data_IF_108572811523
#
_entry.id   IF_108572811523
#
_cell.length_a   1.000
_cell.length_b   1.000
_cell.length_c   1.000
_cell.angle_alpha   90.00
_cell.angle_beta   90.00
_cell.angle_gamma   90.00
#
_symmetry.space_group_name_H-M   'P 1'
#
loop_
_entity.id
_entity.type
_entity.pdbx_description
1 polymer ?
#
# COMPACT_ATOMS: atom_id res chain seq x y z
N UNK A 1 36.27 -7.73 48.84
CA UNK A 1 35.80 -6.43 49.28
C UNK A 1 35.52 -5.82 47.09
N UNK A 2 34.45 -5.74 46.49
CA UNK A 2 34.14 -5.07 45.52
C UNK A 2 34.91 -5.42 44.67
N UNK A 3 33.95 -5.61 43.52
CA UNK A 3 34.14 -5.08 41.84
C UNK A 3 33.60 -4.31 41.46
N UNK A 4 34.19 -3.87 40.46
CA UNK A 4 33.81 -2.52 39.65
C UNK A 4 33.82 -3.12 38.21
N UNK A 5 33.03 -3.66 37.60
CA UNK A 5 32.60 -3.69 36.00
C UNK A 5 31.85 -2.87 35.68
N UNK A 6 32.54 -1.65 35.26
CA UNK A 6 31.38 -0.60 34.09
C UNK A 6 30.63 -1.38 32.94
N UNK A 7 29.64 -1.05 32.91
CA UNK A 7 29.11 -1.76 31.85
C UNK A 7 29.18 -0.78 30.48
N UNK A 8 29.21 -1.24 29.53
CA UNK A 8 29.41 -0.99 28.42
C UNK A 8 27.73 -0.89 27.95
N UNK A 9 27.85 0.46 27.29
CA UNK A 9 26.72 0.85 27.16
C UNK A 9 26.48 0.43 25.65
N UNK A 10 25.70 -0.76 25.13
CA UNK A 10 26.05 -1.04 23.72
C UNK A 10 24.89 0.26 23.07
N UNK A 11 25.07 1.08 22.70
CA UNK A 11 23.58 2.10 22.32
C UNK A 11 23.57 0.97 20.57
N UNK A 12 22.53 0.32 20.85
CA UNK A 12 21.52 -0.60 20.17
C UNK A 12 20.69 0.65 18.89
N UNK A 13 21.28 0.29 17.80
CA UNK A 13 21.11 1.32 16.68
C UNK A 13 19.79 1.15 17.00
N UNK A 14 19.08 2.76 16.99
CA UNK A 14 17.88 2.69 17.05
C UNK A 14 17.56 2.89 15.15
N UNK A 15 16.67 1.64 15.30
CA UNK A 15 16.40 1.46 13.39
C UNK A 15 15.03 2.23 13.83
N UNK A 16 15.24 3.74 13.27
CA UNK A 16 14.00 4.33 12.79
C UNK A 16 13.14 3.50 11.72
N UNK A 17 12.01 2.97 12.36
CA UNK A 17 10.90 2.82 11.76
C UNK A 17 10.39 3.62 10.88
N UNK A 18 10.61 3.59 9.49
CA UNK A 18 9.73 4.67 8.68
C UNK A 18 8.50 4.09 9.12
N UNK A 19 7.82 5.28 9.73
CA UNK A 19 6.35 4.89 9.81
C UNK A 19 5.60 5.04 8.77
N UNK A 20 4.91 3.75 8.32
CA UNK A 20 4.38 3.88 6.94
C UNK A 20 3.38 4.71 6.98
N UNK A 21 3.29 5.58 5.97
CA UNK A 21 1.89 6.72 5.96
C UNK A 21 0.68 5.78 5.15
N UNK A 22 -0.21 4.88 5.84
CA UNK A 22 -1.19 4.59 5.62
C UNK A 22 -2.10 4.72 4.84
N UNK A 23 -2.09 6.45 4.51
CA UNK A 23 -3.37 6.70 4.04
C UNK A 23 -2.59 7.31 2.11
N UNK A 24 -1.41 7.91 2.09
CA UNK A 24 -0.27 7.18 0.72
C UNK A 24 -0.35 6.16 0.45
N UNK A 25 -0.40 4.88 0.81
CA UNK A 25 -0.54 3.82 0.74
C UNK A 25 -1.79 2.99 -0.16
N UNK A 26 -2.87 3.65 0.49
CA UNK A 26 -4.06 3.46 0.41
C UNK A 26 -4.91 4.18 -0.73
N UNK A 27 -4.10 5.62 -1.07
CA UNK A 27 -4.25 5.93 -2.62
C UNK A 27 -3.57 4.91 -3.59
N UNK A 28 -2.57 4.68 -3.23
CA UNK A 28 -1.67 3.56 -4.30
C UNK A 28 -2.07 2.57 -4.66
N UNK A 29 -3.26 1.84 -3.34
CA UNK A 29 -3.76 0.23 -3.95
C UNK A 29 -4.63 0.76 -4.55
N UNK A 30 -5.74 1.80 -4.35
CA UNK A 30 -6.62 2.08 -5.03
C UNK A 30 -6.08 2.65 -6.62
N UNK A 31 -5.29 2.89 -6.68
CA UNK A 31 -4.74 3.45 -8.31
C UNK A 31 -4.25 2.18 -9.39
N UNK A 32 -3.93 1.38 -8.38
CA UNK A 32 -3.83 -0.21 -8.79
C UNK A 32 -4.78 -1.21 -8.99
N UNK A 33 -5.81 -1.09 -8.38
CA UNK A 33 -7.10 -1.39 -8.20
C UNK A 33 -7.72 -0.53 -9.56
N UNK A 34 -7.89 0.18 -10.19
CA UNK A 34 -8.44 1.15 -10.52
C UNK A 34 -7.52 1.03 -12.34
N UNK A 35 -6.30 0.29 -11.96
CA UNK A 35 -5.71 0.17 -13.38
C UNK A 35 -5.91 -1.06 -13.84
N UNK A 36 -5.89 -2.06 -13.04
CA UNK A 36 -6.93 -3.17 -13.74
C UNK A 36 -8.07 -2.93 -14.42
N UNK A 37 -8.91 -2.07 -13.73
CA UNK A 37 -10.19 -1.87 -14.37
C UNK A 37 -9.99 -0.64 -15.81
N UNK A 38 -9.19 -0.12 -15.43
CA UNK A 38 -9.88 1.27 -16.34
C UNK A 38 -8.87 1.40 -17.49
N UNK A 39 -7.50 0.65 -17.49
CA UNK A 39 -6.67 0.20 -18.11
C UNK A 39 -6.28 -1.28 -18.63
N UNK A 40 -7.43 -1.86 -18.97
CA UNK A 40 -7.39 -3.19 -19.39
C UNK A 40 -5.98 -3.81 -18.65
N UNK A 41 -5.88 -3.94 -17.83
CA UNK A 41 -4.34 -4.40 -17.21
C UNK A 41 -4.64 -5.85 -16.64
N UNK A 42 -3.92 -6.81 -17.68
CA UNK A 42 -3.95 -8.07 -17.14
C UNK A 42 -3.65 -8.66 -16.20
N UNK A 43 -3.86 -9.36 -15.66
CA UNK A 43 -3.53 -10.11 -14.36
C UNK A 43 -3.33 -11.37 -14.86
N UNK A 44 -1.79 -11.54 -14.36
CA UNK A 44 -1.10 -13.18 -15.29
C UNK A 44 -2.19 -14.04 -14.10
N UNK A 45 -2.05 -13.64 -13.30
CA UNK A 45 -2.96 -15.03 -12.05
C UNK A 45 -4.05 -15.01 -11.58
N UNK A 46 -4.51 -15.26 -11.35
CA UNK A 46 -5.38 -14.99 -9.75
C UNK A 46 -5.13 -14.14 -8.29
N UNK A 47 -3.86 -14.94 -8.01
CA UNK A 47 -3.28 -14.49 -6.94
C UNK A 47 -3.01 -12.93 -7.04
N UNK A 48 -2.37 -12.52 -7.58
CA UNK A 48 -2.27 -11.10 -8.09
C UNK A 48 -3.59 -10.34 -7.57
N UNK A 49 -4.40 -10.42 -7.92
CA UNK A 49 -5.79 -9.88 -7.37
C UNK A 49 -5.87 -10.26 -5.85
N UNK A 50 -6.26 -11.31 -5.81
CA UNK A 50 -6.22 -11.48 -4.18
C UNK A 50 -5.25 -10.77 -2.86
N UNK A 51 -4.34 -10.82 -3.70
CA UNK A 51 -3.26 -10.15 -2.90
C UNK A 51 -3.69 -8.42 -2.90
N UNK A 52 -4.14 -8.23 -4.28
CA UNK A 52 -3.89 -6.85 -3.95
C UNK A 52 -5.92 -6.23 -3.14
N UNK A 53 -6.52 -7.05 -3.32
CA UNK A 53 -7.61 -6.90 -2.53
C UNK A 53 -7.53 -7.05 -1.15
N UNK A 54 -6.79 -8.15 -0.37
CA UNK A 54 -6.53 -8.41 0.83
C UNK A 54 -5.80 -7.05 1.33
N UNK A 55 -4.54 -6.31 0.82
CA UNK A 55 -3.90 -5.22 1.32
C UNK A 55 -4.64 -4.58 0.98
N UNK A 56 -5.47 -3.98 0.25
CA UNK A 56 -6.20 -3.09 0.33
C UNK A 56 -7.32 -2.95 1.39
N UNK A 57 -8.21 -4.09 1.69
CA UNK A 57 -8.39 -4.70 2.98
C UNK A 57 -7.69 -4.33 4.63
N UNK A 58 -6.72 -4.94 4.28
CA UNK A 58 -5.57 -4.46 5.47
C UNK A 58 -5.34 -2.67 6.08
N UNK A 59 -4.94 -2.66 4.49
CA UNK A 59 -4.62 -0.92 4.62
C UNK A 59 -5.88 0.13 4.99
N UNK A 60 -6.93 -0.35 5.06
CA UNK A 60 -8.36 0.48 5.30
C UNK A 60 -8.64 0.09 7.18
N UNK A 61 -8.23 -1.08 7.45
CA UNK A 61 -8.40 -1.15 8.43
C UNK A 61 -7.42 -0.22 9.69
N UNK A 62 -6.32 0.17 8.88
CA UNK A 62 -5.35 1.18 9.76
C UNK A 62 -5.50 2.39 9.50
N UNK A 63 -6.04 2.64 7.76
CA UNK A 63 -6.42 4.63 7.73
C UNK A 63 -7.30 5.02 9.10
N UNK A 64 -8.23 4.53 9.74
CA UNK A 64 -9.13 4.51 10.78
C UNK A 64 -10.25 5.87 9.84
N UNK A 65 -10.29 5.25 9.04
CA UNK A 65 -11.79 5.89 8.40
C UNK A 65 -13.16 5.45 8.26
N UNK A 66 -14.02 6.15 7.99
CA UNK A 66 -15.62 5.62 8.24
C UNK A 66 -15.43 4.83 7.19
N UNK A 67 -16.01 4.14 6.40
CA UNK A 67 -16.55 3.50 5.17
C UNK A 67 -17.22 4.67 3.85
N UNK A 68 -17.61 4.96 4.63
CA UNK A 68 -17.95 6.50 3.63
C UNK A 68 -17.49 7.61 3.15
N UNK A 69 -16.40 7.35 4.46
CA UNK A 69 -14.87 8.48 4.00
C UNK A 69 -14.09 7.36 2.93
N UNK A 70 -14.22 5.93 3.03
CA UNK A 70 -13.26 4.63 2.63
C UNK A 70 -13.58 5.64 0.35
N UNK A 71 -15.04 5.02 0.51
CA UNK A 71 -16.11 5.33 -0.80
C UNK A 71 -15.65 6.62 -1.08
N UNK A 72 -15.70 7.99 -0.59
CA UNK A 72 -15.18 9.09 -1.13
C UNK A 72 -14.05 9.33 -1.59
N UNK A 73 -13.13 8.71 -0.97
CA UNK A 73 -11.49 8.67 -1.22
C UNK A 73 -11.43 8.33 -3.02
N UNK A 74 -12.30 6.91 -2.90
CA UNK A 74 -12.18 6.11 -3.94
C UNK A 74 -13.07 6.66 -5.37
N UNK A 75 -13.90 7.25 -4.75
CA UNK A 75 -14.72 7.67 -5.70
C UNK A 75 -13.88 9.39 -6.52
N UNK A 76 -13.35 9.61 -5.56
CA UNK A 76 -12.63 10.90 -5.94
C UNK A 76 -11.52 10.40 -6.99
N UNK A 77 -10.98 9.05 -6.63
CA UNK A 77 -9.55 8.66 -7.27
C UNK A 77 -10.33 8.25 -8.77
N UNK A 78 -11.35 7.33 -8.59
CA UNK A 78 -12.09 7.03 -9.86
C UNK A 78 -12.19 8.27 -10.97
N UNK A 79 -12.66 9.51 -10.51
CA UNK A 79 -13.04 10.52 -11.05
C UNK A 79 -12.16 11.09 -11.80
N UNK A 80 -10.99 10.93 -10.70
CA UNK A 80 -9.29 11.63 -11.67
C UNK A 80 -8.84 11.29 -13.10
N UNK A 81 -8.71 9.61 -12.41
CA UNK A 81 -8.69 8.98 -13.15
C UNK A 81 -9.43 8.32 -14.60
N UNK A 82 -10.57 8.74 -14.63
CA UNK A 82 -11.66 9.42 -15.79
C UNK A 82 -11.18 9.95 -16.95
N UNK A 83 -11.00 11.49 -16.05
CA UNK A 83 -10.43 12.64 -16.50
C UNK A 83 -9.02 12.31 -17.33
N UNK A 84 -8.34 11.88 -17.12
CA UNK A 84 -7.09 11.77 -17.07
C UNK A 84 -6.07 10.19 -17.53
N UNK A 85 -7.14 9.51 -17.97
CA UNK A 85 -7.09 8.49 -18.26
C UNK A 85 -5.66 7.72 -19.16
N UNK A 86 -5.56 8.18 -20.04
CA UNK A 86 -4.32 8.22 -21.16
C UNK A 86 -2.95 8.32 -20.07
N UNK A 87 -2.92 9.53 -18.92
CA UNK A 87 -1.74 9.74 -18.49
C UNK A 87 -1.73 8.64 -17.54
N UNK A 88 -2.83 8.46 -16.83
CA UNK A 88 -3.11 7.30 -15.36
C UNK A 88 -2.80 6.19 -16.05
N UNK A 89 -2.60 5.36 -17.03
CA UNK A 89 -2.75 4.35 -17.63
C UNK A 89 -1.18 4.17 -18.00
N UNK A 90 -0.53 5.09 -18.71
CA UNK A 90 0.92 5.23 -19.06
C UNK A 90 1.64 4.91 -17.74
N UNK A 91 1.10 5.68 -16.79
CA UNK A 91 1.44 5.94 -15.42
C UNK A 91 1.71 4.45 -15.02
N UNK A 92 0.76 3.55 -14.97
CA UNK A 92 0.50 2.13 -14.45
C UNK A 92 0.88 1.22 -14.82
N UNK A 93 1.63 1.13 -16.39
CA UNK A 93 2.48 0.11 -17.29
C UNK A 93 3.06 -1.09 -16.63
N UNK A 94 3.65 -0.70 -15.20
CA UNK A 94 4.63 -1.42 -14.03
C UNK A 94 3.01 -2.19 -13.13
N UNK A 95 1.78 -1.92 -13.39
CA UNK A 95 1.10 -1.99 -11.97
C UNK A 95 1.37 -3.75 -11.48
N UNK A 96 0.95 -4.49 -12.43
CA UNK A 96 1.41 -5.90 -11.82
C UNK A 96 2.61 -5.99 -10.97
N UNK A 97 3.58 -5.49 -11.37
CA UNK A 97 4.55 -5.44 -10.64
C UNK A 97 4.87 -5.24 -9.08
N UNK A 98 4.39 -4.16 -9.45
CA UNK A 98 3.93 -3.17 -7.90
C UNK A 98 2.86 -3.95 -7.32
N UNK A 99 2.40 -4.56 -7.71
CA UNK A 99 1.03 -5.71 -6.94
C UNK A 99 2.10 -6.74 -5.91
N UNK A 100 3.04 -7.66 -6.92
CA UNK A 100 4.24 -8.22 -6.41
C UNK A 100 4.67 -7.80 -5.16
N UNK A 101 5.16 -6.58 -5.30
CA UNK A 101 6.16 -6.13 -4.36
C UNK A 101 5.36 -5.90 -2.93
N UNK A 102 3.89 -5.83 -3.01
CA UNK A 102 3.16 -5.76 -1.85
C UNK A 102 3.62 -7.10 -0.65
N UNK A 103 4.06 -6.36 0.40
CA UNK A 103 4.20 -7.35 1.25
C UNK A 103 3.43 -8.32 1.81
N UNK A 104 4.11 -9.63 2.27
CA UNK A 104 2.80 -10.67 2.47
C UNK A 104 2.05 -10.70 3.66
N UNK A 105 2.59 -9.43 5.06
CA UNK A 105 2.09 -9.46 5.70
C UNK A 105 0.67 -8.35 5.82
N UNK A 106 0.21 -8.02 4.98
CA UNK A 106 -0.77 -7.42 4.06
C UNK A 106 -2.09 -8.32 3.75
N UNK A 107 -1.61 -9.70 3.30
CA UNK A 107 -2.54 -10.34 2.90
C UNK A 107 -3.26 -10.95 4.02
N UNK A 108 -4.60 -11.25 4.58
CA UNK A 108 -5.23 -11.30 5.58
C UNK A 108 -5.90 -12.69 5.50
#
# INVERSE_FOLDING_TARGET
>A
MLLAVAPAYAQEPIQQEQSTNWRELLNDLYRLDLAIDRCEQVLPSGEEMIRLEDAIGYVERRVDLSKEALDEVFSKLEYETVAERNDFCSAMTNAVDEIRKIPAEYQD
#
